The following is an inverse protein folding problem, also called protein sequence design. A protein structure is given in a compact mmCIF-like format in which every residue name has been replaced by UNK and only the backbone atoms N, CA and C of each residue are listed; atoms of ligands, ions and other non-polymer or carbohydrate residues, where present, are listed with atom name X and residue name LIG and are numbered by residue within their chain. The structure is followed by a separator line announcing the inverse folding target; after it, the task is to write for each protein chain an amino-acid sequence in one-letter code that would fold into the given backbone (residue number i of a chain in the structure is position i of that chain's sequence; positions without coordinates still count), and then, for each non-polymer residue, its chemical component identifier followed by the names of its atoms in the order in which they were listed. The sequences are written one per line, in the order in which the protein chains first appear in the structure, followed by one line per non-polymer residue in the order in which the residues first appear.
data_IF_969344940260
#
_entry.id   IF_969344940260
#
_cell.length_a   1.000
_cell.length_b   1.000
_cell.length_c   1.000
_cell.angle_alpha   90.00
_cell.angle_beta   90.00
_cell.angle_gamma   90.00
#
_symmetry.space_group_name_H-M   'P 1'
#
loop_
_entity.id
_entity.type
_entity.pdbx_description
1 polymer ?
#
# COMPACT_ATOMS: atom_id res chain seq x y z
N UNK A 1 31.42 9.55 -6.55
CA UNK A 1 30.60 9.53 -8.04
C UNK A 1 30.01 8.23 -8.40
N UNK A 2 28.87 7.40 -7.89
CA UNK A 2 28.50 6.25 -8.38
C UNK A 2 27.36 6.16 -9.34
N UNK A 3 27.40 5.17 -10.19
CA UNK A 3 26.57 5.04 -11.39
C UNK A 3 25.26 3.43 -10.82
N UNK A 4 24.26 3.73 -10.55
CA UNK A 4 23.03 2.72 -9.98
C UNK A 4 22.58 2.42 -11.29
N UNK A 5 21.76 1.08 -11.21
CA UNK A 5 20.35 0.72 -11.54
C UNK A 5 19.13 0.15 -10.95
N UNK A 6 17.92 0.77 -11.54
CA UNK A 6 16.70 -0.52 -11.20
C UNK A 6 15.69 -0.65 -12.12
N UNK A 7 15.18 -1.56 -11.63
CA UNK A 7 14.14 -2.00 -12.61
C UNK A 7 12.73 -2.09 -12.28
N UNK A 8 12.40 -1.48 -13.05
CA UNK A 8 10.20 -1.01 -13.21
C UNK A 8 9.58 -2.10 -14.11
N UNK A 9 8.67 -3.16 -13.28
CA UNK A 9 7.98 -3.76 -14.28
C UNK A 9 7.25 -2.96 -15.25
N UNK A 10 6.81 -3.53 -16.22
CA UNK A 10 5.76 -2.76 -17.64
C UNK A 10 4.33 -2.71 -16.54
N UNK A 11 4.04 -3.92 -15.72
CA UNK A 11 3.34 -4.36 -15.14
C UNK A 11 2.64 -2.81 -14.05
N UNK A 12 3.46 -2.21 -13.24
CA UNK A 12 3.76 -1.28 -12.61
C UNK A 12 2.77 -0.05 -13.51
N UNK A 13 3.13 0.22 -15.11
CA UNK A 13 3.18 1.19 -15.73
C UNK A 13 1.16 1.30 -15.59
N UNK A 14 0.41 0.44 -15.46
CA UNK A 14 -0.85 0.45 -15.47
C UNK A 14 -1.52 1.90 -14.52
N UNK A 15 -2.62 2.55 -15.50
CA UNK A 15 -3.42 3.40 -14.01
C UNK A 15 -4.38 2.92 -13.51
N UNK A 16 -4.31 2.06 -12.45
CA UNK A 16 -5.21 0.78 -12.04
C UNK A 16 -5.40 1.48 -10.25
N UNK A 17 -6.63 1.44 -9.80
CA UNK A 17 -6.77 1.63 -8.53
C UNK A 17 -6.08 0.39 -8.08
N UNK A 18 -5.06 0.55 -6.88
CA UNK A 18 -4.01 -0.70 -6.44
C UNK A 18 -3.97 -0.20 -4.69
N UNK A 19 -3.79 -0.99 -3.61
CA UNK A 19 -3.25 -1.33 -2.50
C UNK A 19 -1.78 -2.08 -2.57
N UNK A 20 -0.91 -1.58 -1.73
CA UNK A 20 0.11 -2.10 -1.69
C UNK A 20 1.05 -2.18 -0.21
N UNK A 21 1.86 -3.12 -0.26
CA UNK A 21 2.39 -2.95 1.11
C UNK A 21 4.18 -3.13 0.50
N UNK A 22 4.50 -2.11 1.07
CA UNK A 22 6.19 -1.34 1.47
C UNK A 22 7.11 -2.29 2.34
N UNK A 23 7.99 -2.82 1.74
CA UNK A 23 9.13 -3.60 2.94
C UNK A 23 10.52 -3.37 2.69
N UNK A 24 10.98 -2.68 3.92
CA UNK A 24 11.88 -2.21 3.86
C UNK A 24 12.69 -2.83 5.07
N UNK A 25 13.68 -4.18 4.29
CA UNK A 25 14.65 -4.98 4.67
C UNK A 25 16.25 -4.24 5.24
N UNK A 26 16.36 -4.33 6.63
CA UNK A 26 17.50 -3.38 7.21
C UNK A 26 19.50 -4.68 6.15
N UNK A 27 20.06 -4.12 6.12
CA UNK A 27 20.72 -4.71 5.46
C UNK A 27 21.42 -5.37 6.10
N UNK A 28 22.06 -4.70 7.62
CA UNK A 28 22.67 -5.28 8.96
C UNK A 28 20.93 -6.02 8.97
N UNK A 29 21.24 -7.38 10.46
CA UNK A 29 20.35 -8.05 11.12
C UNK A 29 20.02 -7.21 12.01
N UNK A 30 20.26 -6.10 12.81
CA UNK A 30 20.49 -5.80 14.10
C UNK A 30 19.41 -5.12 14.20
N UNK A 31 18.28 -4.58 13.22
CA UNK A 31 16.80 -3.99 13.01
C UNK A 31 16.38 -4.59 12.50
N UNK A 32 15.00 -4.71 12.69
CA UNK A 32 13.33 -4.86 12.42
C UNK A 32 12.76 -4.50 10.46
N UNK A 33 12.75 -5.89 10.42
CA UNK A 33 11.94 -5.34 8.58
C UNK A 33 10.49 -4.49 8.84
N UNK A 34 11.21 -3.66 8.59
CA UNK A 34 9.91 -2.28 8.17
C UNK A 34 8.88 -2.69 7.46
N UNK A 35 7.54 -2.98 7.76
CA UNK A 35 6.58 -2.59 6.68
C UNK A 35 5.49 -1.64 6.64
N UNK A 36 5.32 -1.12 5.77
CA UNK A 36 4.10 0.11 5.53
C UNK A 36 2.46 -0.56 4.71
N UNK A 37 1.49 -0.70 5.30
CA UNK A 37 0.32 -0.77 4.27
C UNK A 37 -0.37 0.53 3.82
N UNK A 38 -0.26 0.46 2.17
CA UNK A 38 -0.69 1.87 1.85
C UNK A 38 -1.71 1.45 0.42
N UNK A 39 -2.31 2.46 -0.30
CA UNK A 39 -3.03 2.74 -1.27
C UNK A 39 -2.73 3.86 -2.17
N UNK A 40 -3.30 3.49 -3.45
CA UNK A 40 -2.46 4.88 -4.90
C UNK A 40 -4.04 6.15 -4.34
N UNK A 41 -3.53 7.13 -4.87
CA UNK A 41 -4.42 7.63 -4.63
C UNK A 41 -5.17 7.89 -5.74
N UNK A 42 -6.21 9.12 -6.09
CA UNK A 42 -7.28 8.97 -7.65
C UNK A 42 -6.26 9.86 -8.39
N UNK A 43 -5.48 8.89 -8.56
CA UNK A 43 -4.44 9.57 -9.56
C UNK A 43 -4.13 10.12 -11.14
N UNK A 44 -5.36 10.10 -11.60
CA UNK A 44 -6.29 10.15 -13.08
C UNK A 44 -5.54 11.09 -13.39
N UNK A 45 -5.62 12.49 -13.43
CA UNK A 45 -5.04 13.57 -14.33
C UNK A 45 -3.50 13.95 -14.40
N UNK A 46 -2.49 12.35 -13.83
CA UNK A 46 -1.19 12.68 -14.62
C UNK A 46 -0.50 11.68 -14.02
N UNK A 47 -0.33 11.01 -13.00
CA UNK A 47 0.61 10.58 -12.38
C UNK A 47 0.00 9.11 -12.58
N UNK A 48 1.50 8.06 -12.68
CA UNK A 48 1.37 6.51 -12.80
C UNK A 48 1.06 6.39 -10.76
N UNK A 49 0.18 5.22 -10.46
CA UNK A 49 -0.50 5.41 -9.60
C UNK A 49 0.34 4.80 -8.63
N UNK A 50 1.43 3.60 -8.94
CA UNK A 50 2.29 2.99 -8.41
C UNK A 50 3.60 3.26 -8.19
N UNK A 51 4.01 3.96 -9.15
CA UNK A 51 5.44 4.08 -9.45
C UNK A 51 5.69 5.94 -8.61
N UNK A 52 4.76 6.73 -8.56
CA UNK A 52 4.38 7.71 -8.54
C UNK A 52 4.44 7.44 -6.72
N UNK A 53 3.63 7.17 -6.29
CA UNK A 53 3.85 6.74 -4.65
C UNK A 53 5.13 6.10 -4.35
N UNK A 54 5.23 5.22 -5.17
CA UNK A 54 7.34 4.66 -4.67
C UNK A 54 7.90 6.15 -4.65
N UNK A 55 7.95 6.89 -5.22
CA UNK A 55 8.68 7.78 -5.72
C UNK A 55 8.67 9.02 -4.24
N UNK A 56 7.03 9.24 -4.31
CA UNK A 56 6.37 10.07 -3.06
C UNK A 56 7.46 9.25 -1.64
N UNK A 57 7.55 7.90 -1.20
CA UNK A 57 8.03 7.44 0.22
C UNK A 57 9.41 7.97 0.19
N UNK A 58 9.97 7.86 -0.96
CA UNK A 58 11.36 8.20 -1.10
C UNK A 58 11.79 9.71 -1.20
N UNK A 59 11.09 11.09 -1.37
CA UNK A 59 10.52 12.31 -1.24
C UNK A 59 11.68 12.86 -0.45
N UNK A 60 11.84 13.96 -0.59
CA UNK A 60 12.97 15.08 0.14
C UNK A 60 11.84 15.53 1.01
N UNK A 61 10.48 15.76 0.33
CA UNK A 61 9.45 16.65 0.58
C UNK A 61 8.81 15.63 1.48
N UNK A 62 8.57 16.37 2.95
CA UNK A 62 7.92 15.44 4.13
C UNK A 62 6.57 15.64 3.97
N UNK A 63 5.75 16.17 3.13
CA UNK A 63 4.57 16.40 3.36
C UNK A 63 3.85 14.58 2.78
N UNK A 64 4.97 14.49 1.33
CA UNK A 64 4.45 13.04 0.70
C UNK A 64 5.05 12.06 1.31
N UNK A 65 6.11 12.31 2.05
CA UNK A 65 7.04 10.89 2.27
C UNK A 65 7.02 10.30 3.57
N UNK A 66 6.10 9.35 3.35
CA UNK A 66 5.41 8.58 5.02
C UNK A 66 5.78 7.57 5.61
N UNK A 67 7.20 7.15 4.63
CA UNK A 67 7.98 5.99 4.82
C UNK A 67 9.54 6.76 5.42
N UNK A 68 9.76 7.64 4.53
CA UNK A 68 11.27 8.29 5.00
C UNK A 68 11.24 8.84 5.99
N UNK A 69 10.07 9.50 6.60
CA UNK A 69 9.72 10.35 7.86
C UNK A 69 9.91 9.36 9.24
N UNK A 70 10.01 7.98 9.28
CA UNK A 70 9.96 6.97 9.79
C UNK A 70 11.10 6.30 9.80
N UNK A 71 11.55 6.02 8.92
CA UNK A 71 12.91 5.83 8.84
C UNK A 71 14.29 6.60 8.62
N UNK A 72 14.71 5.92 9.36
CA UNK A 72 16.39 7.33 9.62
C UNK A 72 17.18 5.98 8.51
N UNK A 73 17.85 6.75 7.96
CA UNK A 73 18.97 6.64 6.85
C UNK A 73 18.95 5.31 6.07
N UNK A 74 17.64 5.74 5.66
CA UNK A 74 17.10 5.24 4.09
C UNK A 74 17.70 4.18 3.67
N UNK A 75 19.16 4.48 3.37
CA UNK A 75 20.22 4.17 2.47
C UNK A 75 20.58 2.40 3.19
N UNK A 76 20.57 2.37 4.74
CA UNK A 76 20.73 1.61 5.02
C UNK A 76 19.34 0.46 5.13
N UNK A 77 18.70 0.56 4.28
CA UNK A 77 17.85 -0.45 3.83
C UNK A 77 17.76 -0.87 2.63
N UNK A 78 17.20 -2.06 2.10
CA UNK A 78 16.68 -2.72 0.84
C UNK A 78 15.17 -2.48 0.86
N UNK A 79 14.98 -2.06 -0.56
CA UNK A 79 13.18 -1.80 -0.53
C UNK A 79 12.79 -2.53 -1.40
N UNK A 80 11.62 -3.12 -1.05
CA UNK A 80 10.50 -4.13 -1.81
C UNK A 80 9.11 -3.47 -2.11
N UNK A 81 8.33 -3.60 -2.92
CA UNK A 81 7.16 -2.94 -3.26
C UNK A 81 6.24 -3.82 -4.08
N UNK A 82 5.10 -4.30 -3.31
CA UNK A 82 4.53 -5.54 -3.33
C UNK A 82 2.78 -4.68 -3.68
N UNK A 83 2.44 -5.03 -4.53
CA UNK A 83 0.93 -4.06 -5.35
C UNK A 83 0.17 -5.41 -5.93
N UNK A 84 -0.85 -5.15 -5.91
CA UNK A 84 -2.05 -5.73 -6.45
C UNK A 84 -3.36 -4.73 -7.51
N UNK A 85 -3.60 -4.82 -8.28
CA UNK A 85 -4.35 -3.61 -8.93
C UNK A 85 -5.70 -4.11 -8.53
N UNK A 86 -6.98 -3.57 -8.72
CA UNK A 86 -8.18 -3.92 -8.72
C UNK A 86 -9.36 -3.25 -9.27
N UNK A 87 -8.96 -2.79 -10.24
CA UNK A 87 -10.11 -1.84 -11.23
C UNK A 87 -8.94 -0.54 -11.95
N UNK A 88 -9.91 -0.57 -13.06
CA UNK A 88 -9.01 0.60 -13.74
C UNK A 88 -9.83 2.18 -13.17
N UNK A 89 -9.22 3.32 -13.59
CA UNK A 89 -9.60 4.64 -12.92
C UNK A 89 -10.87 4.53 -13.67
N UNK A 90 -11.98 5.40 -12.98
CA UNK A 90 -13.38 5.82 -13.93
C UNK A 90 -13.31 7.23 -14.29
N UNK A 91 -13.19 7.21 -15.97
CA UNK A 91 -13.87 8.47 -16.21
C UNK A 91 -14.80 9.39 -15.55
N UNK A 92 -14.08 10.90 -16.15
CA UNK A 92 -15.29 11.85 -15.33
C UNK A 92 -16.94 11.84 -15.30
N UNK A 93 -17.63 11.87 -16.09
CA UNK A 93 -18.51 11.35 -16.24
C UNK A 93 -19.63 10.34 -15.64
N UNK A 94 -18.29 9.69 -14.81
CA UNK A 94 -19.11 8.57 -13.70
C UNK A 94 -18.91 8.85 -12.45
N UNK A 95 -19.22 10.03 -11.99
CA UNK A 95 -18.66 10.64 -10.81
C UNK A 95 -19.34 9.70 -9.47
N UNK A 96 -20.09 8.88 -9.58
CA UNK A 96 -20.46 8.49 -8.76
C UNK A 96 -19.68 7.28 -8.63
N UNK A 97 -18.96 6.16 -9.69
CA UNK A 97 -18.69 5.21 -9.69
C UNK A 97 -16.95 5.71 -8.83
N UNK A 98 -16.50 6.63 -9.26
CA UNK A 98 -15.48 7.10 -9.01
C UNK A 98 -15.01 7.00 -7.23
N UNK A 99 -16.11 7.73 -6.46
CA UNK A 99 -16.66 7.73 -5.19
C UNK A 99 -16.44 6.16 -5.00
N UNK A 100 -16.76 5.50 -5.40
CA UNK A 100 -17.61 3.86 -4.65
C UNK A 100 -15.73 3.44 -4.91
N UNK A 101 -15.20 3.11 -5.99
CA UNK A 101 -13.93 2.96 -6.41
C UNK A 101 -12.94 3.27 -5.58
N UNK A 102 -12.81 4.54 -4.91
CA UNK A 102 -12.04 5.14 -3.96
C UNK A 102 -12.09 4.77 -2.59
N UNK A 103 -13.96 4.50 -2.21
CA UNK A 103 -14.45 4.02 -0.83
C UNK A 103 -13.71 1.87 -1.32
N UNK A 104 -13.68 1.72 -1.76
CA UNK A 104 -13.74 0.10 -1.88
C UNK A 104 -11.94 0.17 -1.55
N UNK A 105 -11.25 0.94 -2.17
CA UNK A 105 -9.71 1.11 -2.23
C UNK A 105 -9.74 1.39 -0.99
N UNK A 106 -10.15 2.08 0.03
CA UNK A 106 -10.22 2.24 1.12
C UNK A 106 -10.19 1.31 2.36
N UNK A 107 -11.24 0.39 1.86
CA UNK A 107 -11.35 -0.60 2.31
C UNK A 107 -10.50 -2.04 2.28
N UNK A 108 -9.92 -2.38 0.97
CA UNK A 108 -8.70 -2.64 0.61
C UNK A 108 -7.63 -2.80 1.32
N UNK A 109 -7.22 -1.26 1.67
CA UNK A 109 -6.28 -0.67 2.41
C UNK A 109 -6.97 -1.37 3.83
N UNK A 110 -7.84 -1.26 4.08
CA UNK A 110 -7.92 -1.30 5.93
C UNK A 110 -7.35 -3.50 5.49
N UNK A 111 -8.46 -3.66 5.33
CA UNK A 111 -8.55 -4.97 4.73
C UNK A 111 -7.01 -5.70 5.22
N UNK A 112 -6.08 -5.19 4.22
CA UNK A 112 -4.60 -5.36 3.61
C UNK A 112 -3.98 -5.45 4.97
N UNK A 113 -4.21 -4.17 5.87
CA UNK A 113 -3.35 -4.10 7.17
C UNK A 113 -3.63 -4.64 8.05
N UNK A 114 -5.42 -5.31 8.39
CA UNK A 114 -5.47 -6.18 9.43
C UNK A 114 -5.04 -7.46 8.67
N UNK A 115 -5.21 -7.86 7.77
CA UNK A 115 -4.20 -9.40 6.93
C UNK A 115 -2.96 -9.50 7.31
N UNK A 116 -2.08 -8.32 7.91
CA UNK A 116 -0.74 -8.17 7.65
C UNK A 116 -0.23 -7.93 9.17
N UNK A 117 -1.63 -7.23 10.13
CA UNK A 117 -0.85 -7.14 11.90
C UNK A 117 -1.36 -8.72 12.41
N UNK A 118 -1.96 -9.47 11.25
CA UNK A 118 -2.24 -10.71 11.97
C UNK A 118 -1.53 -12.14 11.68
N UNK A 119 -0.92 -11.66 10.93
CA UNK A 119 0.82 -12.54 9.93
C UNK A 119 1.68 -12.14 10.36
N UNK A 120 2.02 -10.93 11.14
CA UNK A 120 3.77 -10.11 11.49
C UNK A 120 4.13 -11.08 12.55
N UNK A 121 5.23 -11.48 12.83
CA UNK A 121 6.33 -11.66 13.48
C UNK A 121 6.72 -10.39 14.25
N UNK A 122 5.69 -10.11 15.61
CA UNK A 122 6.50 -8.78 16.00
C UNK A 122 8.24 -8.74 16.40
N UNK A 123 8.67 -9.87 16.43
CA UNK A 123 10.20 -10.52 16.94
C UNK A 123 10.99 -9.84 15.83
N UNK A 124 10.69 -10.09 14.32
CA UNK A 124 11.62 -9.82 13.04
C UNK A 124 10.70 -8.42 12.73
N UNK A 125 9.61 -8.05 12.80
CA UNK A 125 8.95 -6.84 11.45
C UNK A 125 8.20 -5.77 13.02
N UNK A 126 8.21 -4.56 12.03
CA UNK A 126 7.57 -3.48 12.50
C UNK A 126 6.28 -2.72 11.49
N UNK A 127 5.44 -2.78 12.00
CA UNK A 127 4.59 -2.10 10.78
C UNK A 127 4.11 -0.93 11.31
N UNK A 128 4.36 -0.11 10.79
CA UNK A 128 4.10 1.74 10.52
C UNK A 128 2.58 2.00 10.41
N UNK A 129 2.08 2.77 11.24
CA UNK A 129 0.71 2.87 11.32
C UNK A 129 -0.39 2.05 11.44
N UNK A 130 -0.32 1.00 11.92
CA UNK A 130 -1.15 -0.09 12.11
C UNK A 130 -2.65 0.52 11.84
N UNK A 131 -3.50 -0.42 11.61
CA UNK A 131 -4.85 0.03 11.53
C UNK A 131 -5.44 -0.02 13.06
N UNK A 132 -5.82 1.14 13.46
CA UNK A 132 -6.51 1.14 15.03
C UNK A 132 -7.91 0.54 15.40
N UNK A 133 -8.34 0.09 14.29
CA UNK A 133 -9.84 0.05 13.93
C UNK A 133 -10.93 0.52 14.98
N UNK A 134 -10.88 1.87 15.09
CA UNK A 134 -12.35 2.80 15.80
C UNK A 134 -13.73 2.21 15.54
N UNK A 135 -14.14 2.09 16.62
CA UNK A 135 -15.27 1.90 17.04
C UNK A 135 -16.15 2.41 15.95
N UNK A 136 -17.08 2.16 14.82
CA UNK A 136 -18.11 1.89 13.66
C UNK A 136 -19.27 1.67 14.30
N UNK A 137 -20.65 1.95 13.69
CA UNK A 137 -21.69 1.88 13.87
C UNK A 137 -21.91 0.09 13.44
N UNK A 138 -22.62 -0.76 13.76
CA UNK A 138 -22.63 -2.05 13.30
C UNK A 138 -23.20 -1.82 11.69
N UNK A 139 -23.86 -0.90 11.23
CA UNK A 139 -24.94 -0.18 10.26
C UNK A 139 -23.51 -0.34 9.20
N UNK A 140 -22.76 0.93 9.13
CA UNK A 140 -21.51 0.76 8.48
C UNK A 140 -20.67 0.00 8.62
N UNK A 141 -20.08 -1.25 9.51
CA UNK A 141 -19.63 -2.21 9.05
C UNK A 141 -20.06 -3.56 8.22
N UNK A 142 -21.26 -3.46 8.27
CA UNK A 142 -22.32 -4.49 7.46
C UNK A 142 -22.11 -4.33 6.00
N UNK A 143 -22.34 -2.34 6.11
CA UNK A 143 -21.90 -1.61 4.23
C UNK A 143 -20.48 -2.07 4.13
N UNK A 144 -19.48 -1.52 5.14
CA UNK A 144 -17.87 -2.21 4.42
C UNK A 144 -17.58 -3.60 4.32
N UNK A 145 -18.17 -4.06 4.55
CA UNK A 145 -18.12 -5.79 4.21
C UNK A 145 -18.60 -6.04 2.91
N UNK A 146 -19.59 -5.51 2.31
CA UNK A 146 -20.12 -5.57 0.99
C UNK A 146 -19.17 -5.11 -0.06
N UNK A 147 -17.69 -3.89 0.40
CA UNK A 147 -17.27 -3.50 -0.67
C UNK A 147 -16.63 -3.98 -1.27
N UNK A 148 -15.93 -5.45 -0.70
CA UNK A 148 -14.88 -5.88 -0.99
C UNK A 148 -14.96 -7.10 -1.17
N UNK A 149 -15.27 -8.23 -2.31
CA UNK A 149 -15.17 -9.62 -2.32
C UNK A 149 -14.67 -10.63 -1.79
N UNK A 150 -14.90 -12.03 -1.85
CA UNK A 150 -14.09 -12.60 -1.34
C UNK A 150 -12.95 -13.08 -2.48
N UNK A 151 -12.90 -12.43 -3.56
CA UNK A 151 -11.69 -13.53 -4.50
C UNK A 151 -10.88 -12.23 -4.03
N UNK A 152 -10.73 -10.71 -4.19
CA UNK A 152 -10.20 -9.64 -3.68
C UNK A 152 -9.08 -9.75 -2.30
N UNK A 153 -10.07 -10.63 -1.06
CA UNK A 153 -9.65 -11.38 0.21
C UNK A 153 -8.75 -12.10 -0.08
N UNK A 154 -8.80 -12.63 -0.79
CA UNK A 154 -7.87 -14.04 -1.34
C UNK A 154 -6.76 -13.10 -1.58
N UNK A 155 -6.72 -12.56 -2.80
CA UNK A 155 -5.72 -11.57 -3.56
C UNK A 155 -4.87 -10.99 -2.49
N UNK A 156 -5.43 -9.82 -1.15
CA UNK A 156 -4.42 -9.44 -0.48
C UNK A 156 -3.86 -10.63 0.67
N UNK A 157 -4.44 -11.83 0.56
CA UNK A 157 -3.50 -12.79 1.43
C UNK A 157 -2.83 -13.47 0.74
N UNK A 158 -2.93 -13.55 -0.64
CA UNK A 158 -1.51 -13.36 -1.35
C UNK A 158 -0.62 -12.72 -1.47
N UNK A 159 -0.98 -11.31 -1.79
CA UNK A 159 -0.20 -10.36 -1.55
C UNK A 159 0.79 -10.19 -0.34
N UNK A 160 0.18 -10.40 0.74
CA UNK A 160 0.64 -10.38 2.20
C UNK A 160 1.48 -11.76 2.48
N UNK A 161 1.77 -12.62 1.79
CA UNK A 161 2.46 -14.00 1.77
C UNK A 161 3.42 -14.00 1.08
N UNK A 162 3.51 -13.26 -0.32
CA UNK A 162 4.52 -12.70 -1.00
C UNK A 162 5.74 -11.56 -0.60
N UNK A 163 4.71 -10.65 0.27
CA UNK A 163 5.92 -9.82 1.17
C UNK A 163 6.16 -9.82 2.34
N UNK A 164 5.87 -11.20 3.12
CA UNK A 164 6.11 -12.01 4.50
C UNK A 164 6.60 -13.27 4.53
#
# INVERSE_FOLDING_TARGET
MEIGSFKISGHSTKRNWAVYLFVATPKEQTEKTILYVGKVGDNRDGCNPVISRVGNHFSFNKIHSQIRNEIKETENYDYEYFYCHFGEYENDENKHLRINSRKKTDELERELNRIVQKKLNAEKHELIKPFSGKTISTEKTKRRAELITDEERMMLKKLCAQAL
#
